data_IF_543191937232
#
_entry.id   IF_543191937232
#
_cell.length_a   1.000
_cell.length_b   1.000
_cell.length_c   1.000
_cell.angle_alpha   90.00
_cell.angle_beta   90.00
_cell.angle_gamma   90.00
#
_symmetry.space_group_name_H-M   'P 1'
#
loop_
_entity.id
_entity.type
_entity.pdbx_description
1 polymer ?
#
# COMPACT_ATOMS: atom_id res chain seq x y z
N UNK A 1 -0.75 5.39 27.26
CA UNK A 1 -0.67 4.12 27.63
C UNK A 1 -1.31 2.74 26.94
N UNK A 2 -0.66 3.16 25.65
CA UNK A 2 -1.57 1.57 24.58
C UNK A 2 -0.47 0.29 24.73
N UNK A 3 -1.01 -0.55 26.04
CA UNK A 3 -1.10 -1.88 26.07
C UNK A 3 -1.79 -2.56 25.60
N UNK A 4 -1.31 -3.74 24.85
CA UNK A 4 -2.14 -5.04 24.35
C UNK A 4 -2.76 -4.73 23.85
N UNK A 5 -2.39 -4.99 21.88
CA UNK A 5 -3.82 -6.04 21.19
C UNK A 5 -2.11 -6.46 20.74
N UNK A 6 -1.70 -7.49 20.87
CA UNK A 6 -0.65 -8.95 20.45
C UNK A 6 -0.93 -10.00 20.83
N UNK A 7 -1.78 -10.91 20.05
CA UNK A 7 -1.78 -11.79 20.73
C UNK A 7 -2.91 -12.57 19.13
N UNK A 8 -2.64 -13.70 18.75
CA UNK A 8 -2.16 -14.64 18.49
C UNK A 8 -1.39 -15.21 17.57
N UNK A 9 -0.22 -16.08 17.51
CA UNK A 9 -0.47 -17.38 16.54
C UNK A 9 0.28 -17.42 15.17
N UNK A 10 0.73 -16.72 14.55
CA UNK A 10 2.07 -17.00 13.69
C UNK A 10 3.02 -16.41 13.72
N UNK A 11 3.74 -18.08 13.70
CA UNK A 11 4.98 -17.98 14.18
C UNK A 11 5.88 -18.26 12.71
N UNK A 12 5.78 -17.24 11.84
CA UNK A 12 6.68 -17.29 10.47
C UNK A 12 8.01 -18.07 10.56
N UNK A 13 8.29 -19.43 10.80
CA UNK A 13 9.61 -20.14 11.41
C UNK A 13 10.20 -19.79 9.88
N UNK A 14 11.36 -18.96 9.86
CA UNK A 14 12.15 -19.22 8.30
C UNK A 14 12.94 -20.49 8.57
N UNK A 15 13.31 -21.13 8.02
CA UNK A 15 14.50 -22.24 7.83
C UNK A 15 15.56 -22.77 8.63
N UNK A 16 16.17 -21.02 9.34
CA UNK A 16 17.33 -20.70 9.65
C UNK A 16 16.93 -20.31 11.86
N UNK A 17 15.57 -20.38 12.13
CA UNK A 17 14.97 -20.48 13.34
C UNK A 17 14.67 -19.23 14.36
N UNK A 18 15.23 -18.25 13.23
CA UNK A 18 15.07 -16.76 14.02
C UNK A 18 13.32 -16.25 13.89
N UNK A 19 12.28 -16.62 14.70
CA UNK A 19 11.33 -15.95 14.74
C UNK A 19 11.02 -14.68 15.26
N UNK A 20 11.09 -13.99 14.38
CA UNK A 20 11.24 -12.27 14.97
C UNK A 20 9.97 -11.83 15.00
N UNK A 21 9.79 -11.30 16.18
CA UNK A 21 8.51 -11.39 16.75
C UNK A 21 8.08 -9.63 16.11
N UNK A 22 7.34 -9.77 15.06
CA UNK A 22 6.81 -8.26 14.71
C UNK A 22 6.31 -7.04 15.65
N UNK A 23 5.73 -7.07 16.84
CA UNK A 23 5.67 -6.04 17.23
C UNK A 23 6.73 -5.69 18.45
N UNK A 24 7.54 -6.34 17.85
CA UNK A 24 9.70 -5.60 18.29
C UNK A 24 9.89 -4.93 17.21
N UNK A 25 9.51 -5.19 15.97
CA UNK A 25 10.19 -4.96 15.03
C UNK A 25 9.53 -3.56 14.37
N UNK A 26 7.82 -3.22 14.71
CA UNK A 26 7.31 -1.77 14.54
C UNK A 26 8.07 -0.89 14.52
N UNK A 27 8.59 -0.64 15.58
CA UNK A 27 9.38 0.69 15.84
C UNK A 27 11.08 1.04 15.00
N UNK A 28 11.55 0.07 14.16
CA UNK A 28 12.38 0.18 13.75
C UNK A 28 11.62 0.29 12.58
N UNK A 29 10.52 -0.56 12.06
CA UNK A 29 9.57 -0.22 10.20
C UNK A 29 9.38 1.06 10.05
N UNK A 30 8.97 1.85 11.58
CA UNK A 30 8.47 2.81 11.63
C UNK A 30 9.68 4.25 11.15
N UNK A 31 10.70 4.22 11.89
CA UNK A 31 11.77 4.36 11.68
C UNK A 31 12.46 4.38 10.26
N UNK A 32 12.35 3.43 9.53
CA UNK A 32 12.90 3.07 7.94
C UNK A 32 11.91 3.85 7.19
N UNK A 33 10.59 3.71 7.42
CA UNK A 33 9.42 4.61 7.27
C UNK A 33 9.63 5.74 6.54
N UNK A 34 9.86 6.64 8.07
CA UNK A 34 10.00 7.92 8.07
C UNK A 34 11.05 8.67 7.03
N UNK A 35 12.14 7.40 7.38
CA UNK A 35 13.79 7.96 6.51
C UNK A 35 13.85 7.61 5.32
N UNK A 36 12.81 6.78 4.65
CA UNK A 36 13.03 6.64 3.27
C UNK A 36 12.02 7.40 2.66
N UNK A 37 12.64 7.60 1.16
CA UNK A 37 12.28 8.35 0.22
C UNK A 37 10.80 7.81 -0.41
N UNK A 38 9.96 8.10 -0.74
CA UNK A 38 8.59 7.95 -1.04
C UNK A 38 8.74 8.32 -2.38
N UNK A 39 8.28 7.79 -3.61
CA UNK A 39 8.49 7.47 -5.10
C UNK A 39 7.46 8.13 -5.77
N UNK A 40 6.24 8.63 -4.85
CA UNK A 40 5.44 9.38 -5.25
C UNK A 40 5.74 10.79 -5.69
N UNK A 41 6.45 11.05 -4.07
CA UNK A 41 6.77 13.01 -3.94
C UNK A 41 8.14 12.94 -3.55
N UNK A 42 9.05 11.98 -4.04
CA UNK A 42 10.51 12.22 -3.84
C UNK A 42 11.34 12.86 -2.78
N UNK A 43 10.34 12.76 -1.03
CA UNK A 43 10.84 13.30 -0.12
C UNK A 43 10.67 12.34 0.68
N UNK A 44 11.13 12.60 2.05
CA UNK A 44 10.56 11.61 3.05
C UNK A 44 9.35 12.13 4.05
N UNK A 45 8.78 10.99 4.32
CA UNK A 45 7.52 11.34 5.20
C UNK A 45 7.93 12.05 6.06
N UNK A 46 9.15 12.55 6.84
CA UNK A 46 9.97 12.88 8.56
C UNK A 46 9.96 14.26 7.76
N UNK A 47 10.53 14.57 6.38
CA UNK A 47 10.80 15.99 6.19
C UNK A 47 9.31 16.62 5.78
N UNK A 48 8.43 15.79 5.05
CA UNK A 48 7.03 16.55 4.67
C UNK A 48 6.20 16.68 5.98
N UNK A 49 6.06 16.24 7.09
CA UNK A 49 5.36 16.36 8.16
C UNK A 49 5.82 17.16 9.31
N UNK A 50 7.29 16.87 9.43
CA UNK A 50 8.17 17.38 10.52
C UNK A 50 9.13 18.25 9.72
N UNK A 51 9.36 18.96 8.91
CA UNK A 51 10.39 19.43 8.37
C UNK A 51 11.71 19.32 8.10
N UNK A 52 12.27 17.79 9.05
CA UNK A 52 13.11 17.15 9.17
C UNK A 52 13.30 15.61 8.94
N UNK A 53 14.50 15.31 9.18
CA UNK A 53 15.12 13.78 8.86
C UNK A 53 16.11 13.64 10.38
N UNK A 54 15.63 12.64 11.03
CA UNK A 54 16.45 11.92 12.05
C UNK A 54 17.86 11.77 11.58
N UNK A 55 18.80 11.96 11.95
CA UNK A 55 20.33 10.97 12.02
C UNK A 55 19.88 9.45 12.24
N UNK A 56 20.38 8.79 11.29
CA UNK A 56 20.64 7.38 11.48
C UNK A 56 22.29 6.95 11.93
N UNK A 57 22.49 6.19 12.44
CA UNK A 57 23.44 5.85 12.99
C UNK A 57 24.47 5.21 11.33
N UNK A 58 23.57 4.91 10.42
CA UNK A 58 24.89 4.22 9.37
C UNK A 58 25.19 6.13 8.83
N UNK A 59 24.26 7.10 9.13
CA UNK A 59 24.78 8.80 8.35
C UNK A 59 25.73 9.02 9.38
N UNK A 60 25.79 8.65 10.97
CA UNK A 60 26.70 9.10 11.77
C UNK A 60 28.03 8.26 11.88
N UNK A 61 28.45 6.97 10.79
CA UNK A 61 29.71 6.89 10.29
C UNK A 61 30.40 7.80 9.60
N UNK A 62 31.21 8.67 10.14
CA UNK A 62 32.65 9.83 9.43
C UNK A 62 33.02 8.86 8.48
N UNK A 63 33.15 8.56 7.00
CA UNK A 63 34.04 8.23 6.65
C UNK A 63 35.53 8.44 6.65
N UNK A 64 35.74 9.29 7.77
CA UNK A 64 37.22 9.60 8.16
C UNK A 64 37.43 9.73 9.22
N UNK A 65 36.90 8.77 10.07
CA UNK A 65 37.39 7.81 11.07
C UNK A 65 38.79 7.52 10.64
N UNK A 66 39.81 7.56 11.30
CA UNK A 66 41.49 7.29 10.84
C UNK A 66 41.13 5.10 11.67
N UNK A 67 40.83 4.94 12.05
CA UNK A 67 40.44 3.89 13.08
C UNK A 67 38.76 3.60 13.54
N UNK A 68 38.42 2.33 12.71
CA UNK A 68 37.27 2.19 12.95
C UNK A 68 37.52 0.31 13.25
N UNK A 69 37.08 -0.08 14.79
CA UNK A 69 37.12 -1.41 15.03
C UNK A 69 36.92 -2.04 13.62
N UNK A 70 37.41 -3.17 13.31
CA UNK A 70 37.28 -4.08 12.54
C UNK A 70 36.20 -4.75 12.43
N UNK A 71 35.57 -5.47 13.44
CA UNK A 71 34.08 -5.84 13.80
C UNK A 71 33.39 -4.76 13.14
N UNK A 72 33.32 -3.40 13.38
CA UNK A 72 32.25 -2.42 12.79
C UNK A 72 32.22 -2.49 11.04
N UNK A 73 33.65 -2.41 10.80
CA UNK A 73 33.57 -2.21 9.15
C UNK A 73 33.00 -3.56 8.49
N UNK A 74 33.80 -4.69 9.11
CA UNK A 74 33.00 -6.26 8.34
C UNK A 74 31.24 -6.35 8.47
N UNK A 75 30.98 -5.77 9.79
CA UNK A 75 29.27 -5.22 10.17
C UNK A 75 28.63 -4.53 9.50
N UNK A 76 29.35 -3.37 9.03
CA UNK A 76 28.86 -2.49 8.00
C UNK A 76 29.26 -2.96 6.16
N UNK A 77 29.36 -3.53 5.51
CA UNK A 77 29.64 -4.70 4.80
C UNK A 77 28.34 -5.24 4.54
N UNK A 78 28.33 -6.22 5.58
CA UNK A 78 27.05 -7.33 5.68
C UNK A 78 25.95 -6.46 5.36
N UNK A 79 26.13 -4.99 6.51
CA UNK A 79 24.95 -4.44 6.15
C UNK A 79 24.52 -4.17 4.66
N UNK A 80 25.60 -3.72 4.24
CA UNK A 80 25.48 -3.01 2.32
C UNK A 80 25.00 -3.88 1.94
N UNK A 81 25.94 -5.39 1.96
CA UNK A 81 25.19 -6.81 0.85
C UNK A 81 23.75 -6.53 1.19
N UNK A 82 23.27 -7.21 2.57
CA UNK A 82 22.11 -7.45 2.88
C UNK A 82 21.33 -6.63 2.39
N UNK A 83 21.31 -5.03 2.35
CA UNK A 83 20.37 -4.49 1.83
C UNK A 83 20.45 -4.30 0.03
N UNK A 84 21.39 -4.65 -0.60
CA UNK A 84 21.49 -5.06 -1.76
C UNK A 84 20.89 -5.80 -2.22
N UNK A 85 20.82 -7.34 -1.76
CA UNK A 85 19.83 -8.31 -2.03
C UNK A 85 18.34 -7.96 -2.03
N UNK A 86 18.17 -7.50 -0.87
CA UNK A 86 16.93 -6.76 -0.41
C UNK A 86 16.58 -6.08 -1.24
N UNK A 87 16.78 -5.29 -1.45
CA UNK A 87 16.29 -4.49 -3.07
C UNK A 87 16.31 -5.22 -4.38
N UNK A 88 16.95 -5.94 -4.47
CA UNK A 88 16.99 -6.73 -5.88
C UNK A 88 15.60 -7.65 -5.41
N UNK A 89 15.47 -8.34 -4.75
CA UNK A 89 14.42 -9.07 -4.77
C UNK A 89 12.90 -8.48 -4.40
N UNK A 90 12.78 -7.04 -4.21
CA UNK A 90 11.44 -6.25 -3.45
C UNK A 90 11.45 -5.85 -5.37
N UNK A 91 12.53 -5.41 -6.24
CA UNK A 91 12.62 -5.04 -7.50
C UNK A 91 11.91 -6.66 -8.57
N UNK A 92 12.34 -7.70 -7.93
CA UNK A 92 12.43 -8.73 -8.87
C UNK A 92 10.53 -9.09 -8.74
N UNK A 93 9.98 -8.69 -7.52
CA UNK A 93 8.89 -9.10 -7.13
C UNK A 93 7.57 -8.37 -7.42
N UNK A 94 8.32 -7.04 -7.42
CA UNK A 94 7.66 -5.80 -7.99
C UNK A 94 7.49 -6.12 -9.88
N UNK A 95 8.18 -6.58 -10.52
CA UNK A 95 8.19 -7.11 -11.77
C UNK A 95 7.80 -8.16 -12.49
N UNK A 96 7.93 -9.19 -11.00
CA UNK A 96 6.70 -10.50 -11.50
C UNK A 96 5.39 -10.23 -11.38
N UNK A 97 4.87 -9.62 -10.33
CA UNK A 97 3.64 -8.93 -9.86
C UNK A 97 3.47 -8.30 -11.27
N UNK A 98 3.77 -7.26 -11.43
CA UNK A 98 3.25 -6.30 -12.53
C UNK A 98 3.20 -7.11 -14.22
N UNK A 99 4.21 -8.31 -14.26
CA UNK A 99 4.13 -8.96 -15.50
C UNK A 99 2.64 -10.14 -15.51
N UNK A 100 2.97 -10.74 -14.42
CA UNK A 100 1.48 -11.28 -13.94
C UNK A 100 0.25 -11.26 -14.03
N UNK A 101 0.10 -9.22 -13.83
CA UNK A 101 -0.92 -8.87 -13.93
C UNK A 101 -1.33 -8.20 -15.60
N UNK A 102 -0.19 -7.73 -15.81
CA UNK A 102 -0.30 -7.61 -17.60
C UNK A 102 -0.79 -8.36 -18.48
N UNK A 103 -0.35 -9.76 -17.72
CA UNK A 103 -0.69 -11.10 -18.75
C UNK A 103 -2.39 -11.63 -18.46
N UNK A 104 -2.71 -11.28 -17.37
CA UNK A 104 -3.85 -11.95 -17.33
C UNK A 104 -4.99 -10.08 -16.80
N UNK A 105 -4.71 -9.23 -17.31
CA UNK A 105 -5.37 -8.36 -17.69
C UNK A 105 -6.23 -7.88 -18.70
N UNK A 106 -7.34 -8.44 -18.96
CA UNK A 106 -7.96 -7.86 -20.42
C UNK A 106 -8.76 -6.97 -19.59
N UNK A 107 -8.26 -6.02 -20.50
CA UNK A 107 -9.31 -4.57 -20.70
C UNK A 107 -11.13 -4.54 -21.32
N UNK A 108 -11.92 -4.70 -20.32
CA UNK A 108 -13.40 -4.92 -21.31
C UNK A 108 -13.32 -3.78 -21.84
N UNK A 109 -14.02 -4.34 -22.90
CA UNK A 109 -14.68 -2.70 -23.52
C UNK A 109 -16.39 -2.62 -23.44
N UNK A 110 -16.40 -1.52 -23.07
CA UNK A 110 -17.98 -1.17 -22.43
C UNK A 110 -18.59 -0.26 -23.45
N UNK A 111 -19.89 -0.17 -24.13
CA UNK A 111 -20.35 0.03 -24.31
C UNK A 111 -21.81 1.00 -23.59
N UNK A 112 -21.95 1.93 -24.02
CA UNK A 112 -23.70 2.97 -23.58
C UNK A 112 -24.63 1.77 -23.25
N UNK A 113 -25.10 1.34 -22.17
CA UNK A 113 -26.14 0.89 -21.88
C UNK A 113 -26.19 -1.06 -21.40
N UNK A 114 -24.59 -1.13 -21.47
CA UNK A 114 -24.60 -2.61 -20.72
C UNK A 114 -24.24 -2.53 -19.13
N UNK A 115 -25.28 -3.33 -18.70
CA UNK A 115 -25.87 -3.60 -16.81
C UNK A 115 -24.38 -4.60 -16.87
N UNK A 116 -23.62 -3.07 -15.65
CA UNK A 116 -22.57 -4.21 -15.05
C UNK A 116 -23.09 -4.34 -13.28
N UNK A 117 -22.27 -5.15 -12.57
CA UNK A 117 -22.61 -5.72 -11.75
C UNK A 117 -21.51 -5.22 -10.29
N UNK A 118 -22.22 -3.99 -10.16
CA UNK A 118 -21.37 -3.47 -9.10
C UNK A 118 -21.67 -3.99 -7.59
N UNK A 119 -20.56 -4.63 -6.70
CA UNK A 119 -20.53 -4.83 -5.61
C UNK A 119 -21.16 -4.05 -4.63
N UNK A 120 -22.22 -4.64 -3.83
CA UNK A 120 -23.20 -3.79 -2.38
C UNK A 120 -22.21 -3.02 -1.69
N UNK A 121 -21.12 -3.54 -1.39
CA UNK A 121 -19.74 -2.70 -0.43
C UNK A 121 -19.15 -1.84 -1.02
N UNK A 122 -19.20 -1.64 -1.88
CA UNK A 122 -18.60 -0.28 -2.99
C UNK A 122 -19.99 0.57 -3.16
N UNK A 123 -20.91 0.51 -3.65
CA UNK A 123 -22.47 1.11 -3.91
C UNK A 123 -22.84 1.79 -2.42
N UNK A 124 -22.45 1.62 -1.44
CA UNK A 124 -22.50 2.16 -0.13
C UNK A 124 -22.27 3.30 0.63
N UNK A 125 -21.01 3.40 -0.01
CA UNK A 125 -20.09 4.40 0.30
C UNK A 125 -20.09 5.85 -0.69
N UNK A 126 -20.72 5.84 -1.56
CA UNK A 126 -21.14 6.58 -2.73
C UNK A 126 -22.23 7.31 -2.00
N UNK A 127 -22.33 8.43 -0.82
CA UNK A 127 -23.30 9.20 -0.69
C UNK A 127 -23.60 10.35 -1.60
N UNK A 128 -25.36 10.25 -2.15
CA UNK A 128 -25.44 11.02 -3.62
C UNK A 128 -25.51 12.70 -2.73
N UNK A 129 -24.12 13.07 -3.49
CA UNK A 129 -23.85 14.47 -2.90
C UNK A 129 -24.47 15.16 -4.36
N UNK A 130 -25.27 15.93 -4.13
CA UNK A 130 -25.97 16.19 -5.29
C UNK A 130 -26.84 15.38 -6.27
N UNK A 131 -28.18 15.34 -6.35
CA UNK A 131 -29.15 14.95 -7.30
C UNK A 131 -29.05 16.24 -7.98
N UNK A 132 -28.45 15.82 -9.33
CA UNK A 132 -28.71 16.50 -10.76
C UNK A 132 -29.91 15.31 -10.83
N UNK A 133 -31.18 15.81 -11.08
CA UNK A 133 -32.31 14.96 -11.25
C UNK A 133 -32.52 13.83 -12.33
N UNK A 134 -32.54 12.85 -12.62
CA UNK A 134 -32.54 11.93 -13.60
C UNK A 134 -33.99 10.88 -13.37
N UNK A 135 -34.81 11.05 -12.39
CA UNK A 135 -35.89 10.54 -12.02
C UNK A 135 -37.24 11.37 -13.02
N UNK A 136 -36.33 11.88 -14.34
CA UNK A 136 -37.77 12.42 -15.19
C UNK A 136 -37.57 11.86 -16.28
N UNK A 137 -36.61 10.46 -16.20
CA UNK A 137 -36.12 9.84 -17.71
C UNK A 137 -37.01 8.37 -18.03
N UNK A 138 -37.21 7.88 -16.82
CA UNK A 138 -37.83 6.29 -16.47
C UNK A 138 -39.29 6.28 -16.39
N UNK A 139 -40.06 7.50 -16.07
CA UNK A 139 -41.47 7.86 -15.86
C UNK A 139 -42.23 8.14 -16.94
N UNK A 140 -41.53 8.53 -17.81
CA UNK A 140 -42.33 9.44 -18.88
C UNK A 140 -42.72 8.63 -20.37
N UNK A 141 -42.25 7.08 -20.14
CA UNK A 141 -42.52 6.24 -21.32
C UNK A 141 -43.05 5.02 -21.70
N UNK A 142 -43.85 4.72 -20.32
CA UNK A 142 -44.74 3.72 -19.79
C UNK A 142 -46.65 4.00 -19.58
N UNK A 143 -47.40 4.62 -20.20
CA UNK A 143 -48.72 3.94 -20.94
C UNK A 143 -49.15 5.40 -20.21
N UNK A 144 -49.53 5.91 -21.04
CA UNK A 144 -50.86 6.92 -21.47
C UNK A 144 -51.25 5.54 -22.34
N UNK A 145 -52.40 5.25 -22.48
CA UNK A 145 -53.00 4.64 -23.00
C UNK A 145 -53.00 3.24 -22.50
N UNK A 146 -54.26 2.11 -23.21
CA UNK A 146 -55.26 0.88 -22.34
C UNK A 146 -55.05 0.62 -21.12
N UNK A 147 -56.58 0.70 -20.22
CA UNK A 147 -57.85 0.78 -20.90
C UNK A 147 -59.46 0.91 -20.27
N UNK A 148 -60.06 1.48 -20.72
CA UNK A 148 -61.19 1.29 -20.53
C UNK A 148 -62.03 0.01 -19.39
N UNK A 149 -63.02 0.95 -18.87
CA UNK A 149 -64.28 0.58 -18.63
C UNK A 149 -64.73 1.49 -17.88
N UNK A 150 -66.41 1.61 -18.04
CA UNK A 150 -67.41 2.36 -17.62
C UNK A 150 -68.08 1.64 -16.58
N UNK A 151 -68.21 2.28 -15.69
CA UNK A 151 -69.83 1.99 -14.46
C UNK A 151 -69.96 3.02 -13.34
#
# INVERSE_FOLDING_TARGET
MIRRFCAYGLDFKYSDGFTHDWCTLIPALELAYMTSIHASTGKTPAILEKGWNPKLPIDTLKKDLVDIHPAASSFKLLLDEVRHCANQRMNDAFEYAKQKCNKSHKTPEFKLGDLILASALSACDSKPEHKHDSQNTINKWYSQDTTKTWS
#
